data_IF_721520052278
#
_entry.id   IF_721520052278
#
_cell.length_a   1.000
_cell.length_b   1.000
_cell.length_c   1.000
_cell.angle_alpha   90.00
_cell.angle_beta   90.00
_cell.angle_gamma   90.00
#
_symmetry.space_group_name_H-M   'P 1'
#
loop_
_entity.id
_entity.type
_entity.pdbx_description
1 polymer ?
#
# COMPACT_ATOMS: atom_id res chain seq x y z
N UNK A 1 -62.69 64.12 44.64
CA UNK A 1 -62.59 63.67 43.72
C UNK A 1 -61.23 63.35 42.99
N UNK A 2 -60.02 62.23 43.57
CA UNK A 2 -59.08 61.86 43.80
C UNK A 2 -58.86 60.22 42.95
N UNK A 3 -59.66 59.75 42.36
CA UNK A 3 -59.94 58.34 41.89
C UNK A 3 -59.81 58.50 40.38
N UNK A 4 -59.87 59.12 39.48
CA UNK A 4 -59.64 59.24 37.85
C UNK A 4 -58.09 59.57 37.63
N UNK A 5 -57.55 60.40 38.71
CA UNK A 5 -56.00 60.70 38.40
C UNK A 5 -54.90 58.83 38.63
N UNK A 6 -55.43 58.77 39.84
CA UNK A 6 -54.99 56.92 40.18
C UNK A 6 -55.42 56.23 39.07
N UNK A 7 -56.34 56.08 38.28
CA UNK A 7 -56.30 54.86 37.19
C UNK A 7 -56.22 55.36 35.86
N UNK A 8 -55.56 56.40 35.68
CA UNK A 8 -54.99 57.13 34.39
C UNK A 8 -53.77 56.62 34.74
N UNK A 9 -52.36 56.66 35.91
CA UNK A 9 -51.39 56.82 36.41
C UNK A 9 -51.35 55.43 36.03
N UNK A 10 -51.72 54.36 36.28
CA UNK A 10 -51.90 52.83 36.24
C UNK A 10 -51.88 52.29 34.71
N UNK A 11 -53.12 53.22 34.28
CA UNK A 11 -52.73 52.54 32.74
C UNK A 11 -51.67 52.96 32.00
N UNK A 12 -51.05 54.38 32.45
CA UNK A 12 -50.01 54.93 32.16
C UNK A 12 -49.03 53.64 31.75
N UNK A 13 -48.86 52.92 33.62
CA UNK A 13 -48.35 52.42 33.98
C UNK A 13 -47.93 50.79 32.93
N UNK A 14 -48.88 50.49 32.73
CA UNK A 14 -49.27 49.14 32.14
C UNK A 14 -48.91 49.57 30.69
N UNK A 15 -49.39 50.54 29.74
CA UNK A 15 -48.69 50.32 28.91
C UNK A 15 -47.12 51.10 28.43
N UNK A 16 -46.79 51.32 29.60
CA UNK A 16 -44.88 51.25 29.66
C UNK A 16 -44.57 49.92 29.84
N UNK A 17 -45.32 49.25 30.90
CA UNK A 17 -44.82 47.57 30.85
C UNK A 17 -44.71 46.63 29.69
N UNK A 18 -46.06 47.11 29.09
CA UNK A 18 -46.40 46.30 27.79
C UNK A 18 -45.15 46.61 26.16
N UNK A 19 -44.84 47.75 26.71
CA UNK A 19 -43.87 48.24 25.37
C UNK A 19 -42.75 47.68 26.20
N UNK A 20 -42.08 47.80 27.05
CA UNK A 20 -41.04 47.38 27.27
C UNK A 20 -41.42 45.59 27.45
N UNK A 21 -42.00 45.05 27.49
CA UNK A 21 -41.77 43.27 27.39
C UNK A 21 -42.31 42.99 25.77
N UNK A 22 -43.01 43.84 24.84
CA UNK A 22 -42.78 44.08 23.55
C UNK A 22 -41.33 44.40 23.00
N UNK A 23 -40.90 45.16 23.59
CA UNK A 23 -38.87 45.23 23.24
C UNK A 23 -38.23 44.64 23.44
N UNK A 24 -37.94 43.64 24.62
CA UNK A 24 -37.29 42.63 25.21
C UNK A 24 -37.71 41.42 24.11
N UNK A 25 -39.19 40.99 23.86
CA UNK A 25 -39.41 39.94 23.03
C UNK A 25 -38.72 40.05 21.40
N UNK A 26 -39.10 41.30 21.02
CA UNK A 26 -38.14 41.96 19.48
C UNK A 26 -37.09 41.40 19.73
N UNK A 27 -36.10 41.95 20.64
CA UNK A 27 -34.55 41.72 21.14
C UNK A 27 -34.30 40.52 20.73
N UNK A 28 -35.44 39.24 21.82
CA UNK A 28 -35.23 38.21 22.17
C UNK A 28 -34.99 37.09 20.37
N UNK A 29 -36.06 37.42 20.35
CA UNK A 29 -36.47 37.20 18.88
C UNK A 29 -35.52 37.35 17.90
N UNK A 30 -34.88 38.82 17.83
CA UNK A 30 -33.89 39.38 16.72
C UNK A 30 -32.71 38.35 17.15
N UNK A 31 -32.30 37.59 18.39
CA UNK A 31 -31.04 36.80 18.67
C UNK A 31 -31.21 35.53 18.41
N UNK A 32 -32.86 35.24 18.72
CA UNK A 32 -32.57 34.18 18.10
C UNK A 32 -32.99 33.46 16.66
N UNK A 33 -33.14 34.70 15.91
CA UNK A 33 -33.09 34.81 14.36
C UNK A 33 -31.57 34.57 14.05
N UNK A 34 -30.63 35.60 14.62
CA UNK A 34 -29.27 35.24 14.21
C UNK A 34 -28.41 34.02 14.49
N UNK A 35 -28.82 33.48 15.32
CA UNK A 35 -28.77 31.91 16.20
C UNK A 35 -28.86 31.06 15.21
N UNK A 36 -30.19 31.18 14.64
CA UNK A 36 -30.70 29.75 13.72
C UNK A 36 -29.71 29.89 12.09
N UNK A 37 -29.40 31.69 11.87
CA UNK A 37 -28.95 31.74 10.47
C UNK A 37 -27.23 31.32 10.76
N UNK A 38 -26.64 31.09 11.44
CA UNK A 38 -25.36 31.13 11.89
C UNK A 38 -25.17 29.37 11.87
N UNK A 39 -26.49 28.75 12.91
CA UNK A 39 -26.25 27.23 12.58
C UNK A 39 -26.35 26.79 11.64
N UNK A 40 -27.06 27.56 10.82
CA UNK A 40 -27.53 26.79 9.29
C UNK A 40 -26.54 26.77 8.60
N UNK A 41 -25.79 28.39 8.54
CA UNK A 41 -24.66 27.82 8.08
C UNK A 41 -23.09 27.14 8.27
N UNK A 42 -23.10 27.21 9.99
CA UNK A 42 -22.08 25.95 10.17
C UNK A 42 -22.66 24.19 9.70
N UNK A 43 -23.81 24.10 9.89
CA UNK A 43 -24.93 23.38 9.10
C UNK A 43 -23.94 22.89 7.74
N UNK A 44 -23.71 23.94 7.06
CA UNK A 44 -23.56 23.70 5.37
C UNK A 44 -22.26 23.11 5.29
N UNK A 45 -21.59 24.27 6.29
CA UNK A 45 -20.31 24.19 6.47
C UNK A 45 -19.87 22.72 6.22
N UNK A 46 -20.16 22.19 7.77
CA UNK A 46 -20.42 20.54 8.62
C UNK A 46 -20.72 19.87 7.24
N UNK A 47 -21.62 19.52 6.45
CA UNK A 47 -22.13 18.98 5.05
C UNK A 47 -21.50 18.92 4.34
N UNK A 48 -20.52 20.10 3.61
CA UNK A 48 -18.80 19.83 2.77
C UNK A 48 -18.06 19.30 3.58
N UNK A 49 -17.63 19.75 4.83
CA UNK A 49 -16.43 18.23 5.41
C UNK A 49 -16.58 17.30 5.49
N UNK A 50 -18.33 16.80 5.65
CA UNK A 50 -18.35 15.00 6.25
C UNK A 50 -18.01 14.69 4.84
N UNK A 51 -18.75 15.03 3.58
CA UNK A 51 -18.31 14.71 2.18
C UNK A 51 -17.07 14.84 1.31
N UNK A 52 -16.25 16.12 2.19
CA UNK A 52 -14.90 15.76 1.79
C UNK A 52 -13.61 14.76 2.38
N UNK A 53 -14.34 14.61 3.69
CA UNK A 53 -13.70 12.86 4.50
C UNK A 53 -14.19 12.23 3.58
N UNK A 54 -15.42 11.78 3.37
CA UNK A 54 -15.91 10.70 2.69
C UNK A 54 -15.16 9.59 1.65
N UNK A 55 -14.60 11.11 0.76
CA UNK A 55 -13.88 11.39 -0.52
C UNK A 55 -12.73 10.75 -0.13
N UNK A 56 -12.13 11.18 0.81
CA UNK A 56 -10.82 11.15 1.45
C UNK A 56 -10.85 9.58 1.60
N UNK A 57 -11.54 9.31 2.70
CA UNK A 57 -12.08 7.60 2.66
C UNK A 57 -11.56 6.81 1.83
N UNK A 58 -12.62 7.28 0.63
CA UNK A 58 -12.80 6.23 -0.87
C UNK A 58 -11.44 6.50 -1.46
N UNK A 59 -10.75 7.36 -1.07
CA UNK A 59 -9.24 7.26 -2.05
C UNK A 59 -8.35 6.56 -1.27
N UNK A 60 -8.26 6.96 -0.18
CA UNK A 60 -7.09 5.98 0.88
C UNK A 60 -7.58 4.16 0.83
N UNK A 61 -8.34 3.80 0.86
CA UNK A 61 -8.93 2.30 0.24
C UNK A 61 -8.37 1.90 -0.80
N UNK A 62 -8.70 2.67 -2.08
CA UNK A 62 -8.23 2.60 -3.24
C UNK A 62 -6.47 2.49 -3.21
N UNK A 63 -5.60 3.17 -2.43
CA UNK A 63 -4.36 3.36 -2.22
C UNK A 63 -4.19 1.65 -1.46
N UNK A 64 -4.71 1.60 -0.19
CA UNK A 64 -4.48 0.65 0.30
C UNK A 64 -4.58 -1.12 -0.13
N UNK A 65 -5.80 -1.15 -1.32
CA UNK A 65 -6.12 -2.35 -2.29
C UNK A 65 -4.32 -2.43 -2.80
N UNK A 66 -4.48 -1.36 -3.59
CA UNK A 66 -3.59 -1.36 -4.80
C UNK A 66 -2.05 -1.41 -3.88
N UNK A 67 -1.39 -0.81 -2.69
CA UNK A 67 -0.54 -1.33 -1.98
C UNK A 67 -0.55 -3.13 -1.73
N UNK A 68 -1.65 -3.96 -1.34
CA UNK A 68 -1.94 -4.79 -0.89
C UNK A 68 -1.80 -5.52 -2.18
N UNK A 69 -2.41 -5.52 -3.07
CA UNK A 69 -1.92 -6.39 -4.30
C UNK A 69 -0.42 -6.37 -5.19
N UNK A 70 0.57 -5.11 -4.84
CA UNK A 70 1.62 -5.18 -5.29
C UNK A 70 2.62 -5.49 -4.09
N UNK A 71 2.32 -5.89 -2.67
CA UNK A 71 2.84 -6.88 -1.61
C UNK A 71 2.30 -8.04 -1.62
N UNK A 72 1.25 -8.59 -2.25
CA UNK A 72 0.75 -9.92 -2.80
C UNK A 72 1.54 -10.50 -4.28
N UNK A 73 2.08 -9.69 -5.44
CA UNK A 73 2.86 -9.64 -6.16
C UNK A 73 3.87 -9.85 -5.65
N UNK A 74 4.65 -8.99 -4.52
CA UNK A 74 6.09 -9.40 -4.18
C UNK A 74 6.64 -10.44 -3.68
N UNK A 75 4.93 -10.88 -2.83
CA UNK A 75 5.16 -12.24 -2.33
C UNK A 75 5.69 -13.38 -3.33
N UNK A 76 4.82 -13.69 -4.35
CA UNK A 76 4.80 -14.24 -5.52
C UNK A 76 6.02 -14.40 -5.87
N UNK A 77 6.80 -12.91 -5.89
CA UNK A 77 8.19 -13.01 -6.44
C UNK A 77 9.29 -13.37 -5.72
N UNK A 78 8.74 -13.52 -4.35
CA UNK A 78 9.45 -14.01 -3.50
C UNK A 78 9.42 -15.02 -2.90
N UNK A 79 8.12 -16.03 -3.64
CA UNK A 79 8.03 -17.60 -3.38
C UNK A 79 8.74 -18.04 -4.58
N UNK A 80 10.18 -17.77 -4.70
CA UNK A 80 11.09 -18.70 -5.30
C UNK A 80 10.48 -20.35 -4.73
N UNK A 81 9.88 -20.71 -6.09
CA UNK A 81 9.38 -22.11 -5.75
C UNK A 81 10.79 -22.80 -5.47
N UNK A 82 11.03 -24.28 -4.52
CA UNK A 82 11.85 -25.13 -4.58
C UNK A 82 12.13 -25.91 -5.78
N UNK A 83 12.89 -24.98 -6.98
CA UNK A 83 13.44 -25.58 -8.28
C UNK A 83 14.04 -27.29 -8.07
N UNK A 84 13.29 -28.04 -7.94
CA UNK A 84 13.65 -29.34 -8.20
C UNK A 84 14.95 -29.76 -8.91
N UNK A 85 16.28 -30.35 -8.58
CA UNK A 85 16.98 -30.36 -9.26
C UNK A 85 17.15 -30.07 -10.53
N UNK A 86 16.26 -31.27 -11.45
CA UNK A 86 15.93 -30.79 -12.64
C UNK A 86 14.90 -30.00 -12.73
N UNK A 87 14.37 -29.38 -12.36
CA UNK A 87 13.84 -28.13 -12.93
C UNK A 87 15.06 -26.88 -13.02
N UNK A 88 15.44 -27.37 -11.94
CA UNK A 88 16.94 -26.01 -12.30
C UNK A 88 17.57 -26.25 -13.47
N UNK A 89 17.83 -27.77 -13.96
CA UNK A 89 18.78 -27.87 -14.79
C UNK A 89 18.43 -27.48 -16.13
N UNK A 90 16.74 -27.79 -15.64
CA UNK A 90 16.17 -27.29 -17.05
C UNK A 90 15.60 -25.93 -17.30
N UNK A 91 15.79 -25.04 -16.57
CA UNK A 91 15.90 -23.83 -16.64
C UNK A 91 17.56 -23.42 -17.14
N UNK A 92 18.31 -23.58 -16.31
CA UNK A 92 19.54 -23.43 -16.97
C UNK A 92 19.99 -24.16 -18.39
N UNK A 93 19.64 -25.04 -18.73
CA UNK A 93 19.54 -25.17 -19.73
C UNK A 93 18.77 -24.83 -21.25
N UNK A 94 17.68 -24.42 -20.93
CA UNK A 94 16.73 -23.74 -21.79
C UNK A 94 17.16 -22.13 -21.21
N UNK A 95 17.83 -21.51 -20.79
CA UNK A 95 18.56 -20.39 -20.82
C UNK A 95 19.88 -20.04 -21.76
N UNK A 96 20.37 -21.15 -21.39
CA UNK A 96 21.90 -21.50 -22.06
C UNK A 96 21.73 -21.62 -23.41
N UNK A 97 20.47 -22.35 -24.39
CA UNK A 97 20.06 -22.43 -25.22
C UNK A 97 19.11 -21.09 -26.00
N UNK A 98 18.50 -20.34 -25.27
CA UNK A 98 18.33 -19.14 -25.21
C UNK A 98 18.84 -18.12 -25.62
N UNK A 99 20.12 -18.00 -25.15
CA UNK A 99 21.66 -17.10 -25.62
C UNK A 99 21.96 -17.28 -26.48
N UNK A 100 22.01 -18.73 -26.60
CA UNK A 100 23.04 -19.64 -27.62
C UNK A 100 21.80 -19.34 -29.37
N UNK A 101 20.77 -18.85 -29.39
CA UNK A 101 19.97 -18.72 -30.67
C UNK A 101 19.76 -17.46 -30.55
N UNK A 102 19.82 -15.89 -29.40
CA UNK A 102 19.74 -14.82 -29.74
C UNK A 102 21.25 -14.64 -30.39
N UNK A 103 22.57 -15.53 -29.99
CA UNK A 103 23.58 -14.98 -30.64
C UNK A 103 24.15 -15.21 -31.78
N UNK A 104 23.36 -16.74 -32.09
CA UNK A 104 23.44 -17.37 -33.80
C UNK A 104 21.95 -16.48 -34.34
N UNK A 105 21.80 -15.29 -34.29
CA UNK A 105 20.94 -14.28 -35.42
C UNK A 105 21.83 -13.10 -36.00
N UNK A 106 23.07 -13.31 -35.65
CA UNK A 106 23.61 -12.21 -35.81
C UNK A 106 24.73 -13.25 -37.11
N UNK A 107 24.06 -13.14 -38.44
CA UNK A 107 24.80 -13.87 -39.03
C UNK A 107 25.85 -13.64 -40.13
N UNK A 108 27.09 -12.88 -39.34
CA UNK A 108 28.06 -12.11 -39.90
C UNK A 108 29.07 -12.49 -39.25
N UNK A 109 29.47 -13.02 -38.63
CA UNK A 109 30.85 -13.30 -37.55
C UNK A 109 31.09 -15.15 -37.73
N UNK A 110 32.51 -15.23 -38.28
CA UNK A 110 32.90 -16.44 -38.45
C UNK A 110 33.61 -16.72 -36.92
N UNK A 111 32.95 -16.01 -35.94
CA UNK A 111 33.17 -16.39 -34.67
C UNK A 111 31.92 -17.03 -33.98
N UNK A 112 32.32 -18.49 -34.33
CA UNK A 112 31.31 -19.19 -32.85
C UNK A 112 31.79 -18.91 -31.98
N UNK A 113 31.25 -17.92 -31.20
CA UNK A 113 31.34 -17.55 -29.51
C UNK A 113 30.79 -19.16 -28.75
N UNK A 114 31.35 -19.83 -28.46
CA UNK A 114 30.93 -20.96 -27.32
C UNK A 114 31.05 -20.24 -26.10
N UNK A 115 30.03 -20.11 -25.19
CA UNK A 115 30.34 -19.77 -24.18
C UNK A 115 31.21 -20.99 -23.12
N UNK A 116 32.37 -20.26 -22.84
CA UNK A 116 33.19 -20.94 -22.27
C UNK A 116 33.47 -20.62 -20.82
N UNK A 117 33.63 -21.35 -20.38
CA UNK A 117 33.37 -21.45 -18.81
C UNK A 117 32.72 -20.94 -17.79
N UNK A 118 31.22 -21.06 -17.92
CA UNK A 118 30.35 -20.57 -17.07
C UNK A 118 30.63 -21.24 -15.26
N UNK A 119 31.41 -19.89 -14.68
CA UNK A 119 31.19 -20.80 -13.19
C UNK A 119 29.83 -19.88 -12.57
N UNK A 120 29.19 -20.57 -12.05
CA UNK A 120 28.16 -20.50 -10.95
C UNK A 120 28.62 -20.96 -9.67
N UNK A 121 28.97 -19.76 -9.09
CA UNK A 121 28.57 -19.59 -7.40
C UNK A 121 27.45 -20.03 -6.55
N UNK A 122 27.26 -20.78 -5.87
CA UNK A 122 26.12 -20.82 -5.01
C UNK A 122 25.97 -21.03 -3.85
N UNK A 123 25.82 -20.41 -2.40
CA UNK A 123 25.83 -20.30 -1.02
C UNK A 123 24.53 -21.32 -1.38
N UNK A 124 24.54 -22.79 -0.39
CA UNK A 124 23.86 -23.69 -0.15
C UNK A 124 23.92 -24.38 1.06
N UNK A 125 23.01 -24.72 1.98
CA UNK A 125 22.85 -25.31 2.60
C UNK A 125 22.61 -27.03 2.23
N UNK A 126 23.69 -28.09 3.31
CA UNK A 126 23.18 -29.50 3.47
C UNK A 126 22.35 -29.95 4.20
N UNK A 127 21.47 -30.95 4.00
CA UNK A 127 20.61 -31.59 4.47
C UNK A 127 20.88 -32.84 4.19
N UNK A 128 20.73 -34.01 5.17
CA UNK A 128 20.47 -35.16 4.95
C UNK A 128 18.78 -35.86 5.03
N UNK A 129 18.50 -36.13 3.24
CA UNK A 129 17.07 -36.84 3.34
C UNK A 129 17.20 -37.79 2.91
N UNK A 130 16.51 -38.99 3.47
CA UNK A 130 16.80 -40.58 3.29
C UNK A 130 18.21 -40.69 3.00
N UNK A 131 19.15 -41.08 3.82
CA UNK A 131 20.45 -41.14 4.44
C UNK A 131 21.33 -40.67 3.31
N UNK A 132 20.51 -39.83 2.21
CA UNK A 132 21.79 -38.83 0.88
C UNK A 132 21.60 -37.45 1.30
N UNK A 133 22.88 -36.84 1.26
CA UNK A 133 23.50 -35.77 1.26
C UNK A 133 23.01 -35.20 0.26
N UNK A 134 21.68 -34.02 0.38
CA UNK A 134 21.17 -32.72 -0.52
C UNK A 134 21.92 -31.64 -0.31
N UNK A 135 21.99 -31.01 -1.55
CA UNK A 135 22.14 -29.28 -1.28
C UNK A 135 20.77 -28.74 -1.37
N UNK A 136 20.52 -27.62 -0.78
CA UNK A 136 19.83 -26.81 -0.56
C UNK A 136 19.83 -25.48 -0.71
N UNK A 137 19.91 -24.63 -1.58
CA UNK A 137 20.23 -22.92 -1.93
C UNK A 137 19.33 -22.32 -1.00
N UNK A 138 19.48 -21.86 0.11
CA UNK A 138 18.69 -20.96 1.06
C UNK A 138 18.11 -19.71 0.92
N UNK A 139 17.03 -19.25 1.49
CA UNK A 139 16.23 -18.03 0.91
C UNK A 139 17.08 -17.20 1.96
N UNK A 140 16.75 -15.96 1.58
CA UNK A 140 17.49 -14.68 2.17
C UNK A 140 17.13 -14.17 3.34
N UNK A 141 15.98 -15.07 4.08
CA UNK A 141 16.10 -14.98 5.75
C UNK A 141 16.38 -15.85 6.26
N UNK A 142 16.35 -16.98 5.45
CA UNK A 142 17.44 -18.32 6.04
C UNK A 142 18.68 -18.23 5.89
N UNK A 143 19.55 -17.15 4.94
CA UNK A 143 20.82 -16.60 5.16
C UNK A 143 21.01 -16.17 6.28
N UNK A 144 20.20 -15.07 7.11
CA UNK A 144 20.90 -14.61 8.72
C UNK A 144 20.51 -15.22 9.75
N UNK A 145 19.58 -16.83 9.55
CA UNK A 145 19.36 -17.39 10.36
C UNK A 145 20.43 -18.58 10.53
N UNK A 146 21.20 -19.09 9.38
CA UNK A 146 22.19 -20.17 9.31
C UNK A 146 23.36 -19.54 9.62
N UNK A 147 23.79 -20.25 10.97
CA UNK A 147 25.30 -19.66 11.04
C UNK A 147 26.53 -20.26 9.70
N UNK A 148 27.45 -19.31 9.38
CA UNK A 148 28.00 -19.35 7.92
C UNK A 148 28.71 -20.77 8.24
N UNK A 149 29.01 -21.56 9.22
CA UNK A 149 29.86 -23.13 9.36
C UNK A 149 28.90 -23.74 8.74
N UNK A 150 27.94 -23.70 8.41
CA UNK A 150 26.54 -24.92 7.18
C UNK A 150 25.99 -24.35 6.62
N UNK A 151 27.22 -23.38 5.53
CA UNK A 151 26.92 -22.98 4.29
C UNK A 151 28.12 -23.24 3.44
N UNK A 152 27.83 -24.02 2.45
CA UNK A 152 28.65 -24.62 1.62
C UNK A 152 29.02 -23.29 -0.22
N UNK A 153 30.03 -23.16 -0.71
CA UNK A 153 30.25 -22.50 -1.67
C UNK A 153 30.52 -23.38 -2.59
N UNK A 154 29.24 -23.75 -3.67
CA UNK A 154 29.40 -24.88 -4.91
C UNK A 154 29.66 -24.08 -5.61
N UNK A 155 30.89 -24.90 -6.70
CA UNK A 155 31.08 -24.45 -7.63
C UNK A 155 30.68 -25.10 -8.82
N UNK A 156 30.18 -24.90 -9.66
CA UNK A 156 30.26 -25.65 -11.09
C UNK A 156 30.67 -24.94 -12.46
N UNK A 157 31.44 -25.64 -12.61
CA UNK A 157 32.19 -24.98 -13.95
C UNK A 157 31.71 -26.41 -14.84
N UNK A 158 30.96 -25.77 -16.25
CA UNK A 158 30.87 -26.24 -17.36
C UNK A 158 31.48 -25.97 -18.32
N UNK A 159 32.26 -27.26 -18.68
CA UNK A 159 32.91 -27.37 -19.75
C UNK A 159 32.43 -28.03 -20.60
N UNK A 160 32.35 -27.26 -21.81
CA UNK A 160 31.35 -27.95 -23.56
C UNK A 160 32.66 -27.97 -24.17
N UNK A 161 32.74 -29.05 -24.78
CA UNK A 161 33.74 -29.44 -25.84
C UNK A 161 32.94 -29.88 -26.76
N UNK A 162 33.89 -29.28 -28.03
CA UNK A 162 33.71 -29.12 -29.02
C UNK A 162 33.21 -30.10 -29.97
N UNK A 163 31.84 -30.64 -30.26
CA UNK A 163 31.65 -31.90 -30.85
C UNK A 163 32.80 -31.68 -32.34
N UNK A 164 33.79 -32.68 -32.13
CA UNK A 164 34.84 -32.76 -32.68
C UNK A 164 34.06 -33.20 -34.84
N UNK A 165 34.76 -32.70 -35.30
CA UNK A 165 33.76 -32.90 -36.85
C UNK A 165 34.52 -34.37 -37.15
#
# INVERSE_FOLDING_TARGET
MPNFEKITEIERKLNTIDKKQLQSFKQSYKIQETKATKLSDENKTLKMEVKNIEKEKVNLQKLLEKQEIQLRQFEELKRIKPLYQNDFNNFIASSVKALQNNLESDDDSDYEFMIRDVQIEALVSTENRNGKLSYVIPTSTQLKEIDGNKLQRLKYSLSVVPKSR
#
